data_IF_419195717853
#
_entry.id   IF_419195717853
#
_cell.length_a   1.000
_cell.length_b   1.000
_cell.length_c   1.000
_cell.angle_alpha   90.00
_cell.angle_beta   90.00
_cell.angle_gamma   90.00
#
_symmetry.space_group_name_H-M   'P 1'
#
loop_
_entity.id
_entity.type
_entity.pdbx_description
1 polymer ?
#
# COMPACT_ATOMS: atom_id res chain seq x y z
N UNK A 1 21.19 -14.69 15.74
CA UNK A 1 20.80 -13.51 14.97
C UNK A 1 19.17 -13.94 15.19
N UNK A 2 18.29 -12.20 15.25
CA UNK A 2 17.55 -12.43 15.93
C UNK A 2 16.02 -13.18 15.42
N UNK A 3 15.74 -14.07 16.24
CA UNK A 3 14.74 -15.00 16.28
C UNK A 3 13.32 -13.96 16.78
N UNK A 4 13.34 -12.81 16.97
CA UNK A 4 12.24 -11.77 17.00
C UNK A 4 11.17 -11.91 16.27
N UNK A 5 11.52 -12.13 15.28
CA UNK A 5 9.91 -11.92 14.21
C UNK A 5 9.36 -13.67 14.47
N UNK A 6 10.16 -14.85 14.82
CA UNK A 6 9.87 -16.02 14.66
C UNK A 6 8.20 -16.51 15.67
N UNK A 7 7.33 -17.15 15.24
CA UNK A 7 6.82 -16.97 16.28
C UNK A 7 6.55 -18.47 17.41
N UNK A 8 6.38 -18.20 18.92
CA UNK A 8 6.75 -18.77 19.91
C UNK A 8 7.02 -20.56 19.75
N UNK A 9 6.14 -20.79 18.39
CA UNK A 9 6.39 -22.45 18.60
C UNK A 9 7.25 -22.96 17.72
N UNK A 10 7.71 -21.72 16.84
CA UNK A 10 9.19 -21.94 15.99
C UNK A 10 10.30 -21.48 17.32
N UNK A 11 10.30 -20.92 18.18
CA UNK A 11 11.45 -20.62 18.57
C UNK A 11 11.50 -21.23 19.92
N UNK A 12 10.46 -22.53 19.89
CA UNK A 12 10.61 -23.58 21.32
C UNK A 12 11.08 -24.66 20.74
N UNK A 13 10.66 -25.09 19.32
CA UNK A 13 10.81 -26.51 18.81
C UNK A 13 11.04 -26.53 17.41
N UNK A 14 11.35 -25.35 17.10
CA UNK A 14 12.12 -25.64 15.50
C UNK A 14 11.12 -25.11 14.49
N UNK A 15 11.69 -25.04 12.96
CA UNK A 15 10.71 -25.90 12.10
C UNK A 15 9.82 -27.10 12.11
N UNK A 16 10.17 -27.73 13.11
CA UNK A 16 9.64 -29.15 13.14
C UNK A 16 8.09 -28.70 13.44
N UNK A 17 8.18 -27.47 14.34
CA UNK A 17 6.25 -27.67 15.11
C UNK A 17 5.63 -27.78 13.99
N UNK A 18 5.91 -26.90 12.96
CA UNK A 18 4.99 -26.27 12.08
C UNK A 18 3.92 -27.53 11.90
N UNK A 19 2.66 -26.67 12.26
CA UNK A 19 1.02 -27.58 12.52
C UNK A 19 0.59 -27.51 11.25
N UNK A 20 0.30 -28.79 10.09
CA UNK A 20 0.24 -28.62 9.19
C UNK A 20 -1.57 -28.26 8.95
N UNK A 21 -2.43 -28.21 10.15
CA UNK A 21 -3.75 -27.41 10.00
C UNK A 21 -3.56 -26.43 10.37
N UNK A 22 -2.94 -25.73 10.40
CA UNK A 22 -2.69 -24.04 10.72
C UNK A 22 -1.19 -23.77 9.90
N UNK A 23 -0.62 -24.00 8.89
CA UNK A 23 0.56 -23.68 8.28
C UNK A 23 0.68 -22.71 7.52
N UNK A 24 -0.04 -21.20 7.81
CA UNK A 24 0.16 -20.14 7.82
C UNK A 24 0.47 -19.36 8.82
N UNK A 25 -0.30 -20.08 10.23
CA UNK A 25 -0.16 -19.40 11.46
C UNK A 25 0.89 -18.85 12.13
N UNK A 26 2.65 -19.15 11.63
CA UNK A 26 3.72 -18.69 11.58
C UNK A 26 3.70 -16.98 10.95
N UNK A 27 3.67 -17.59 9.83
CA UNK A 27 3.78 -16.02 8.78
C UNK A 27 2.91 -14.98 9.16
N UNK A 28 1.43 -15.11 9.92
CA UNK A 28 0.63 -14.01 10.32
C UNK A 28 1.77 -13.33 11.92
N UNK A 29 1.71 -14.49 12.27
CA UNK A 29 2.71 -13.68 13.68
C UNK A 29 4.06 -13.26 13.17
N UNK A 30 4.63 -13.01 12.23
CA UNK A 30 6.19 -12.59 11.75
C UNK A 30 5.70 -11.63 11.29
N UNK A 31 4.54 -11.35 10.23
CA UNK A 31 3.88 -10.18 9.56
C UNK A 31 3.18 -9.29 10.90
N UNK A 32 2.81 -9.72 11.85
CA UNK A 32 2.32 -8.52 12.90
C UNK A 32 3.72 -8.30 13.73
N UNK A 33 4.65 -9.25 13.76
CA UNK A 33 5.91 -8.68 14.62
C UNK A 33 6.53 -7.07 13.28
N UNK A 34 6.61 -7.14 11.85
CA UNK A 34 6.75 -7.07 11.08
C UNK A 34 6.31 -5.45 10.64
N UNK A 35 5.02 -5.18 11.12
CA UNK A 35 4.16 -4.95 11.30
C UNK A 35 4.29 -3.36 12.42
N UNK A 36 4.30 -3.91 13.71
CA UNK A 36 4.67 -3.47 14.84
C UNK A 36 5.66 -2.53 14.82
N UNK A 37 7.09 -3.59 14.48
CA UNK A 37 8.32 -2.53 14.09
C UNK A 37 8.18 -1.08 13.20
N UNK A 38 7.12 -1.80 11.99
CA UNK A 38 7.45 -0.59 11.11
C UNK A 38 6.73 0.96 11.70
N UNK A 39 5.63 0.36 12.29
CA UNK A 39 4.80 1.73 13.13
C UNK A 39 5.64 2.23 14.43
N UNK A 40 5.92 1.49 15.32
CA UNK A 40 7.14 1.62 16.23
C UNK A 40 8.72 1.81 16.42
N UNK A 41 9.12 2.03 14.65
CA UNK A 41 10.24 2.10 14.94
C UNK A 41 11.29 0.65 15.37
N UNK A 42 10.87 -0.05 16.57
CA UNK A 42 11.48 -0.68 16.76
C UNK A 42 10.25 -2.04 17.99
N UNK A 43 10.94 -3.27 17.49
CA UNK A 43 10.46 -4.45 18.14
C UNK A 43 10.06 -4.46 19.99
N UNK A 44 8.90 -4.40 20.78
CA UNK A 44 9.54 -4.82 22.31
C UNK A 44 10.36 -5.97 22.56
N UNK A 45 10.69 -5.78 23.29
CA UNK A 45 11.77 -7.06 24.41
C UNK A 45 10.45 -8.04 24.46
N UNK A 46 9.34 -8.25 24.82
CA UNK A 46 8.15 -9.09 24.82
C UNK A 46 7.43 -8.77 24.06
N UNK A 47 7.41 -9.60 22.85
CA UNK A 47 6.82 -9.63 21.69
C UNK A 47 5.10 -10.16 22.09
N UNK A 48 4.78 -10.77 23.44
CA UNK A 48 3.89 -11.20 23.83
C UNK A 48 3.07 -10.03 24.50
N UNK A 49 3.32 -8.88 24.90
CA UNK A 49 2.46 -7.69 24.85
C UNK A 49 3.79 -6.62 24.39
N UNK A 50 2.90 -6.02 23.33
CA UNK A 50 3.38 -5.01 22.33
C UNK A 50 2.62 -4.05 23.04
N UNK A 51 3.34 -2.41 23.03
CA UNK A 51 2.12 -0.95 23.01
C UNK A 51 1.27 -1.05 22.05
N UNK A 52 0.47 0.14 22.20
CA UNK A 52 0.27 0.01 20.36
C UNK A 52 1.56 1.30 20.03
N UNK A 53 1.89 2.40 20.98
CA UNK A 53 2.58 3.40 20.24
C UNK A 53 1.98 4.32 19.31
N UNK A 54 2.56 3.99 18.11
CA UNK A 54 2.21 4.49 16.56
C UNK A 54 1.24 3.67 15.93
N UNK A 55 0.95 2.63 16.31
CA UNK A 55 -0.43 1.90 15.19
C UNK A 55 -1.46 2.43 15.46
N UNK A 56 -1.82 2.83 14.19
CA UNK A 56 -3.34 3.37 14.20
C UNK A 56 -4.37 2.24 15.32
N UNK A 57 -5.59 2.43 16.11
CA UNK A 57 -6.36 1.70 16.72
C UNK A 57 -7.05 0.83 16.19
N UNK A 58 -7.77 1.09 14.76
CA UNK A 58 -8.38 0.09 14.33
C UNK A 58 -7.68 -1.23 13.78
N UNK A 59 -6.22 -0.76 13.28
CA UNK A 59 -5.18 -1.98 13.07
C UNK A 59 -4.12 -3.05 14.06
N UNK A 60 -4.67 -1.73 15.50
CA UNK A 60 -3.67 -2.67 17.00
C UNK A 60 -4.44 -3.68 17.27
N UNK A 61 -5.94 -3.55 17.02
CA UNK A 61 -6.45 -4.53 17.50
C UNK A 61 -6.37 -6.22 17.04
N UNK A 62 -6.33 -6.04 15.18
CA UNK A 62 -5.93 -7.15 14.77
C UNK A 62 -4.60 -7.61 14.40
N UNK A 63 -3.64 -6.93 14.83
CA UNK A 63 -2.47 -6.80 15.16
C UNK A 63 -2.31 -7.97 16.23
N UNK A 64 -3.01 -7.56 17.24
CA UNK A 64 -3.08 -8.21 18.67
C UNK A 64 -3.78 -9.93 18.51
N UNK A 65 -4.51 -9.92 17.61
CA UNK A 65 -5.17 -11.88 17.24
C UNK A 65 -4.20 -12.00 16.52
N UNK A 66 -3.48 -11.31 15.67
CA UNK A 66 -2.10 -12.11 14.52
C UNK A 66 -1.14 -12.61 15.85
N UNK A 67 -0.98 -11.57 16.75
CA UNK A 67 0.17 -11.90 17.67
C UNK A 67 0.33 -13.49 19.07
N UNK A 68 -1.35 -13.74 19.06
CA UNK A 68 -1.81 -15.14 19.88
C UNK A 68 -0.55 -15.95 20.16
N UNK A 69 -0.29 -16.45 21.02
CA UNK A 69 0.66 -17.64 21.46
C UNK A 69 0.48 -18.72 21.01
N UNK A 70 -1.11 -19.13 20.74
CA UNK A 70 -1.43 -20.32 20.21
C UNK A 70 -1.71 -20.25 18.85
N UNK A 71 -1.11 -21.36 17.77
CA UNK A 71 -1.11 -21.05 16.39
C UNK A 71 -2.92 -20.79 16.06
N UNK A 72 -3.75 -22.18 17.06
CA UNK A 72 -4.96 -22.34 15.80
C UNK A 72 -5.93 -20.96 16.86
N UNK A 73 -5.59 -20.01 17.45
CA UNK A 73 -6.23 -18.38 18.27
C UNK A 73 -5.82 -18.00 17.46
N UNK A 74 -5.07 -17.79 16.39
CA UNK A 74 -4.33 -16.97 15.54
C UNK A 74 -5.13 -16.42 14.79
N UNK A 75 -5.73 -15.06 14.09
CA UNK A 75 -5.55 -14.61 12.74
C UNK A 75 -4.96 -14.75 12.10
N UNK A 76 -5.29 -15.55 10.72
CA UNK A 76 -4.93 -15.49 9.47
C UNK A 76 -4.70 -14.08 8.75
N UNK A 77 -3.28 -14.36 7.74
CA UNK A 77 -3.30 -13.10 7.20
C UNK A 77 -4.81 -12.57 6.12
N UNK A 78 -5.57 -14.09 6.00
CA UNK A 78 -6.71 -13.50 4.84
C UNK A 78 -7.39 -13.39 5.98
N UNK A 79 -8.48 -13.57 6.69
CA UNK A 79 -8.82 -13.04 7.95
C UNK A 79 -8.15 -11.37 8.37
N UNK A 80 -7.38 -11.07 8.34
CA UNK A 80 -6.72 -10.02 8.77
C UNK A 80 -7.06 -8.98 7.58
N UNK A 81 -6.87 -9.25 6.03
CA UNK A 81 -7.12 -8.71 4.40
C UNK A 81 -8.38 -8.40 4.60
N UNK A 82 -9.73 -9.68 5.20
CA UNK A 82 -10.68 -9.25 4.94
C UNK A 82 -11.45 -8.63 6.20
N UNK A 83 -11.37 -8.46 7.17
CA UNK A 83 -11.70 -7.30 8.11
C UNK A 83 -10.75 -5.59 7.97
N UNK A 84 -9.78 -5.97 7.52
CA UNK A 84 -8.87 -4.58 6.73
C UNK A 84 -10.31 -3.68 6.05
N UNK A 85 -10.50 -4.40 4.91
CA UNK A 85 -11.91 -4.26 4.22
C UNK A 85 -12.90 -3.79 4.25
N UNK A 86 -13.27 -4.50 5.41
CA UNK A 86 -14.98 -4.01 5.93
C UNK A 86 -14.94 -2.65 5.93
N UNK A 87 -16.23 -2.32 5.86
CA UNK A 87 -16.55 -0.77 5.88
C UNK A 87 -16.16 0.18 7.31
N UNK A 88 -15.27 0.93 7.23
CA UNK A 88 -14.73 1.63 8.42
C UNK A 88 -13.48 0.30 9.22
N UNK A 89 -12.90 -0.36 8.11
CA UNK A 89 -11.13 -0.93 8.46
C UNK A 89 -10.79 -0.25 7.89
N UNK A 90 -9.36 -0.76 8.83
CA UNK A 90 -8.52 -0.30 8.63
C UNK A 90 -7.51 0.08 6.89
N UNK A 91 -8.03 -1.16 6.37
CA UNK A 91 -7.05 -1.02 4.79
C UNK A 91 -8.38 -0.03 4.05
N UNK A 92 -9.73 -0.21 4.31
CA UNK A 92 -10.58 0.25 3.33
C UNK A 92 -10.94 2.06 3.85
N UNK A 93 -10.21 2.74 4.95
CA UNK A 93 -10.67 4.10 5.64
C UNK A 93 -8.96 4.10 5.06
N UNK A 94 -8.08 3.66 4.50
CA UNK A 94 -6.74 3.96 4.61
C UNK A 94 -5.98 5.28 3.11
N UNK A 95 -6.46 6.54 3.34
CA UNK A 95 -5.87 7.12 1.79
C UNK A 95 -5.12 6.66 0.49
N UNK A 96 -3.88 5.78 1.28
CA UNK A 96 -3.05 5.58 0.51
C UNK A 96 -3.35 4.19 -0.35
N UNK A 97 -4.35 3.04 0.32
CA UNK A 97 -4.68 2.22 -0.07
C UNK A 97 -5.78 2.11 -0.84
N UNK A 98 -6.63 3.79 -0.69
CA UNK A 98 -7.55 3.69 -1.35
C UNK A 98 -6.83 5.22 -2.81
N UNK A 99 -5.93 5.41 -2.90
CA UNK A 99 -5.25 5.74 -4.23
C UNK A 99 -4.52 5.09 -4.94
N UNK A 100 -3.88 3.86 -4.37
CA UNK A 100 -3.70 2.36 -4.97
C UNK A 100 -4.64 1.93 -5.72
N UNK A 101 -5.85 1.55 -5.38
CA UNK A 101 -6.76 1.22 -6.00
C UNK A 101 -7.86 1.75 -6.68
N UNK A 102 -7.72 3.41 -6.27
CA UNK A 102 -8.05 4.56 -7.82
C UNK A 102 -6.73 4.44 -9.00
N UNK A 103 -5.93 3.53 -8.72
CA UNK A 103 -4.78 3.91 -9.92
C UNK A 103 -5.11 2.63 -10.71
N UNK A 104 -5.42 1.84 -9.76
CA UNK A 104 -5.66 0.10 -10.56
C UNK A 104 -7.48 0.03 -11.20
N UNK A 105 -7.83 0.98 -10.44
CA UNK A 105 -9.48 1.29 -11.36
C UNK A 105 -8.94 1.89 -12.93
N UNK A 106 -7.95 3.18 -12.69
CA UNK A 106 -7.85 3.83 -13.62
C UNK A 106 -6.97 3.42 -15.02
N UNK A 107 -6.07 2.16 -14.90
CA UNK A 107 -5.61 1.21 -15.62
C UNK A 107 -6.76 0.39 -16.58
N UNK A 108 -7.70 0.13 -15.77
CA UNK A 108 -8.16 -0.82 -16.46
C UNK A 108 -9.97 -0.46 -17.17
N UNK A 109 -10.27 1.01 -16.59
CA UNK A 109 -10.98 2.29 -17.05
C UNK A 109 -11.45 2.03 -18.27
N UNK A 110 -12.22 2.16 -19.04
CA UNK A 110 -12.74 2.42 -20.70
C UNK A 110 -12.60 4.15 -20.70
N UNK A 111 -11.84 4.29 -21.75
CA UNK A 111 -11.99 5.76 -21.74
C UNK A 111 -12.31 6.92 -21.45
N UNK A 112 -13.53 6.66 -21.75
CA UNK A 112 -14.86 7.41 -21.05
C UNK A 112 -14.96 7.68 -19.63
N UNK A 113 -14.85 6.93 -18.67
CA UNK A 113 -14.46 6.96 -17.33
C UNK A 113 -13.65 6.97 -17.04
N UNK A 114 -12.25 7.08 -17.46
CA UNK A 114 -10.81 7.50 -16.88
C UNK A 114 -11.19 8.94 -16.47
N UNK A 115 -11.45 10.30 -16.84
CA UNK A 115 -12.32 11.49 -16.05
C UNK A 115 -12.49 11.66 -14.78
N UNK A 116 -13.80 10.48 -14.46
CA UNK A 116 -14.34 10.28 -13.35
C UNK A 116 -13.37 9.46 -11.98
N UNK A 117 -12.56 8.84 -12.62
CA UNK A 117 -11.63 8.09 -11.31
C UNK A 117 -10.64 8.76 -11.27
N UNK A 118 -9.80 9.52 -12.96
CA UNK A 118 -8.80 10.78 -11.99
C UNK A 118 -9.65 11.56 -11.03
N UNK A 119 -10.18 12.42 -11.26
CA UNK A 119 -11.29 13.39 -10.39
C UNK A 119 -11.12 12.68 -8.68
N UNK A 120 -11.66 11.33 -8.57
CA UNK A 120 -11.40 11.02 -7.15
C UNK A 120 -9.94 11.33 -6.73
N UNK A 121 -8.88 10.86 -7.23
CA UNK A 121 -7.38 10.68 -7.35
C UNK A 121 -7.33 12.47 -6.78
N UNK A 122 -7.48 12.84 -7.54
CA UNK A 122 -7.22 14.91 -7.21
C UNK A 122 -7.66 15.31 -6.02
N UNK A 123 -9.14 14.89 -5.27
CA UNK A 123 -9.64 14.87 -4.26
C UNK A 123 -8.99 14.66 -3.11
N UNK A 124 -8.43 13.09 -3.07
CA UNK A 124 -7.38 12.27 -2.45
C UNK A 124 -5.86 12.92 -2.19
N UNK A 125 -5.90 14.11 -3.56
CA UNK A 125 -4.06 14.41 -3.17
C UNK A 125 -3.70 15.41 -2.30
N UNK A 126 -4.17 15.69 -1.39
CA UNK A 126 -3.79 16.54 -0.50
C UNK A 126 -3.50 15.52 0.66
N UNK A 127 -4.14 14.38 0.45
CA UNK A 127 -4.15 13.41 1.47
C UNK A 127 -3.00 12.45 1.40
N UNK A 128 -2.32 12.94 0.25
CA UNK A 128 -1.32 11.51 -0.13
C UNK A 128 0.08 12.11 0.47
N UNK A 129 0.62 11.45 0.91
CA UNK A 129 2.62 11.39 1.02
C UNK A 129 2.97 11.68 0.10
N UNK A 130 3.91 13.25 -0.38
CA UNK A 130 4.70 12.78 -1.47
C UNK A 130 5.29 12.27 -2.04
N UNK A 131 5.46 11.30 -1.27
CA UNK A 131 6.63 10.38 -1.65
C UNK A 131 5.96 9.21 -2.11
N UNK A 132 4.97 9.17 -2.07
CA UNK A 132 3.83 8.13 -2.59
C UNK A 132 3.24 8.83 -3.94
N UNK A 133 2.78 9.93 -3.99
CA UNK A 133 2.42 10.38 -5.03
C UNK A 133 3.52 10.61 -5.98
N UNK A 134 4.63 11.29 -5.80
CA UNK A 134 6.01 10.85 -6.92
C UNK A 134 6.21 9.28 -6.95
N UNK A 135 6.29 8.42 -6.24
CA UNK A 135 6.93 7.29 -6.46
C UNK A 135 5.76 6.02 -7.39
N UNK A 136 4.57 6.22 -6.57
CA UNK A 136 3.47 5.37 -7.11
C UNK A 136 2.39 6.06 -8.39
N UNK A 137 1.75 7.40 -7.91
CA UNK A 137 1.28 8.01 -8.50
C UNK A 137 1.53 8.30 -9.76
N UNK A 138 2.38 9.19 -9.84
CA UNK A 138 2.85 9.33 -10.84
C UNK A 138 4.08 9.22 -12.57
N UNK A 139 4.25 7.48 -11.56
CA UNK A 139 4.69 6.89 -13.16
C UNK A 139 3.65 6.26 -13.95
N UNK A 140 2.47 6.33 -12.76
CA UNK A 140 1.45 5.48 -13.39
C UNK A 140 0.48 6.51 -14.58
N UNK A 141 0.45 7.97 -14.03
CA UNK A 141 -0.08 8.59 -15.13
C UNK A 141 0.97 9.10 -15.75
N UNK A 142 2.06 9.41 -15.88
CA UNK A 142 3.61 9.25 -17.36
C UNK A 142 3.44 8.26 -18.17
N UNK A 143 2.43 7.22 -17.57
CA UNK A 143 2.85 5.85 -18.56
C UNK A 143 1.55 6.20 -19.49
N UNK A 144 0.24 6.08 -18.28
CA UNK A 144 -0.67 6.55 -19.49
C UNK A 144 -0.75 7.65 -20.88
N UNK A 145 -0.16 8.37 -20.00
CA UNK A 145 0.12 10.47 -20.91
C UNK A 145 0.96 9.38 -22.05
N UNK A 146 1.91 8.61 -22.00
CA UNK A 146 3.04 8.63 -23.27
C UNK A 146 2.66 7.11 -23.83
N UNK A 147 1.24 6.46 -23.68
CA UNK A 147 0.95 5.64 -24.30
C UNK A 147 -0.19 5.73 -25.64
N UNK A 148 0.44 6.45 -26.40
CA UNK A 148 -0.13 6.74 -27.68
C UNK A 148 -0.49 5.94 -28.68
N UNK A 149 0.60 4.29 -28.30
CA UNK A 149 0.42 3.79 -29.22
C UNK A 149 -1.05 2.58 -29.87
N UNK A 150 -1.64 3.15 -30.57
CA UNK A 150 -3.05 2.06 -30.97
C UNK A 150 -4.46 2.46 -30.32
N UNK A 151 -4.56 3.49 -29.67
CA UNK A 151 -6.00 3.64 -29.48
C UNK A 151 -6.45 4.89 -29.50
N UNK A 152 -7.51 5.29 -30.42
CA UNK A 152 -8.17 6.25 -30.86
C UNK A 152 -8.89 7.17 -29.32
N UNK A 153 -8.78 6.29 -28.04
CA UNK A 153 -9.93 6.59 -27.70
C UNK A 153 -9.22 7.23 -26.02
N UNK A 154 -7.72 7.75 -25.91
CA UNK A 154 -7.34 8.61 -24.95
C UNK A 154 -7.94 9.82 -25.55
N UNK A 155 -8.74 10.99 -25.24
CA UNK A 155 -9.48 12.01 -25.88
C UNK A 155 -8.31 12.88 -25.34
N UNK A 156 -7.22 13.60 -26.26
CA UNK A 156 -6.31 14.62 -26.81
C UNK A 156 -6.92 15.62 -25.78
N UNK A 157 -7.97 16.15 -25.03
CA UNK A 157 -9.06 17.25 -24.64
C UNK A 157 -8.66 16.47 -23.27
N UNK A 158 -9.00 15.31 -22.74
CA UNK A 158 -8.54 14.92 -21.56
C UNK A 158 -7.34 15.09 -21.28
N UNK A 159 -6.39 14.39 -21.83
CA UNK A 159 -5.12 14.67 -21.68
C UNK A 159 -3.87 15.98 -21.28
N UNK A 160 -4.64 16.41 -21.90
CA UNK A 160 -4.45 17.73 -21.88
C UNK A 160 -4.95 18.68 -20.41
N UNK A 161 -6.07 18.73 -20.38
CA UNK A 161 -7.23 19.34 -19.49
C UNK A 161 -7.02 18.73 -18.09
N UNK A 162 -6.65 17.62 -17.89
CA UNK A 162 -7.45 16.98 -17.00
C UNK A 162 -5.90 15.78 -16.39
N UNK A 163 -4.82 15.43 -17.07
CA UNK A 163 -3.54 14.57 -17.00
C UNK A 163 -2.63 15.10 -16.85
N UNK A 164 -2.72 16.49 -17.79
CA UNK A 164 -1.20 16.98 -17.49
C UNK A 164 -1.03 17.71 -16.31
N UNK A 165 -1.75 18.66 -16.00
CA UNK A 165 -2.10 19.21 -15.49
C UNK A 165 -1.30 18.54 -13.73
N UNK A 166 -2.41 17.48 -13.55
CA UNK A 166 -1.62 16.69 -11.94
C UNK A 166 -0.45 15.98 -12.32
N UNK A 167 0.06 15.73 -13.39
CA UNK A 167 1.74 15.60 -13.40
C UNK A 167 1.98 16.51 -13.29
N UNK A 168 1.92 18.01 -13.95
CA UNK A 168 3.13 18.90 -13.68
C UNK A 168 2.78 19.80 -11.87
N UNK A 169 1.67 19.34 -11.43
CA UNK A 169 1.58 19.55 -10.21
C UNK A 169 2.42 18.62 -9.02
N UNK A 170 2.09 17.52 -9.58
CA UNK A 170 2.90 16.19 -8.51
C UNK A 170 4.66 16.65 -8.96
N UNK A 171 4.70 16.49 -10.20
CA UNK A 171 6.36 16.67 -10.56
C UNK A 171 6.81 18.25 -9.91
N UNK A 172 6.18 19.39 -10.03
CA UNK A 172 6.31 20.76 -9.28
C UNK A 172 7.15 20.30 -7.70
N UNK A 173 6.26 19.15 -7.14
CA UNK A 173 7.08 18.72 -5.69
C UNK A 173 8.47 17.92 -5.93
N UNK A 174 9.40 17.49 -6.61
CA UNK A 174 10.09 17.25 -7.01
C UNK A 174 11.49 17.75 -7.08
N UNK A 175 12.85 17.23 -6.36
CA UNK A 175 13.82 17.75 -7.11
C UNK A 175 14.61 17.62 -8.50
N UNK A 176 15.02 18.74 -9.16
CA UNK A 176 15.41 19.02 -10.18
C UNK A 176 16.10 17.54 -11.06
N UNK A 177 16.82 16.60 -10.37
CA UNK A 177 16.97 15.41 -11.16
C UNK A 177 15.76 14.12 -10.74
N UNK A 178 15.12 13.98 -10.05
CA UNK A 178 14.05 13.54 -10.30
C UNK A 178 13.09 14.10 -11.28
N UNK A 179 12.76 15.01 -11.08
CA UNK A 179 11.73 16.05 -12.38
C UNK A 179 12.70 15.37 -13.78
N UNK A 180 14.12 15.66 -13.95
CA UNK A 180 14.35 15.19 -15.25
C UNK A 180 13.88 13.89 -15.75
N UNK A 181 14.69 12.98 -14.71
CA UNK A 181 14.36 11.39 -14.70
C UNK A 181 12.69 10.57 -15.44
N UNK A 182 11.98 10.81 -14.55
CA UNK A 182 10.34 10.79 -14.37
C UNK A 182 9.47 11.57 -15.37
N UNK A 183 9.61 13.16 -15.50
CA UNK A 183 8.76 13.61 -16.54
C UNK A 183 9.46 13.88 -17.82
N UNK A 184 10.63 14.86 -17.53
CA UNK A 184 11.34 15.30 -18.78
C UNK A 184 11.75 14.50 -20.25
N UNK A 185 12.25 13.26 -19.34
CA UNK A 185 12.91 12.29 -20.50
C UNK A 185 11.72 11.50 -20.80
N UNK A 186 10.92 11.13 -20.19
CA UNK A 186 9.49 10.21 -20.48
C UNK A 186 8.30 11.20 -21.31
N UNK A 187 8.56 12.52 -21.15
CA UNK A 187 7.63 13.27 -21.47
C UNK A 187 8.18 13.72 -22.96
N UNK A 188 9.22 14.27 -22.82
CA UNK A 188 9.91 15.03 -23.70
C UNK A 188 10.31 14.62 -24.84
N UNK A 189 10.83 13.54 -24.82
CA UNK A 189 11.15 11.94 -25.38
C UNK A 189 12.53 12.82 -26.33
N UNK A 190 13.54 12.88 -25.21
CA UNK A 190 14.75 13.04 -25.21
C UNK A 190 15.19 12.56 -26.55
#
# INVERSE_FOLDING_TARGET
KRQVYAAPEVVQAGFGALNTRHIYATDSYSLCMLAVEAFNGTLPANTSHFPAGRIPTPLYAHLKRMAQPRPDTRLSVTEFLELGRLPQGFLSTNVLVQADQILEDFRVAHPVAKGSVLARLVVSQEQIAPSFAQFKVLPALVETFRYKGGSKDLDLEFSASSLLPLILEIGATMDSDAWRRVLSEPILGA
#
